data_IF_918409625926
#
_entry.id   IF_918409625926
#
_cell.length_a   1.000
_cell.length_b   1.000
_cell.length_c   1.000
_cell.angle_alpha   90.00
_cell.angle_beta   90.00
_cell.angle_gamma   90.00
#
_symmetry.space_group_name_H-M   'P 1'
#
loop_
_entity.id
_entity.type
_entity.pdbx_description
1 polymer ?
#
# COMPACT_ATOMS: atom_id res chain seq x y z
N UNK A 1 -29.59 31.53 -48.01
CA UNK A 1 -28.53 31.42 -48.46
C UNK A 1 -28.01 31.25 -46.76
N UNK A 2 -27.81 29.90 -46.75
CA UNK A 2 -27.22 28.90 -45.28
C UNK A 2 -25.75 28.27 -45.56
N UNK A 3 -24.67 28.77 -44.74
CA UNK A 3 -23.70 28.48 -44.69
C UNK A 3 -23.52 27.60 -43.08
N UNK A 4 -23.36 25.83 -43.60
CA UNK A 4 -23.09 25.21 -42.73
C UNK A 4 -21.65 24.90 -42.66
N UNK A 5 -21.20 25.28 -41.34
CA UNK A 5 -19.69 24.77 -40.57
C UNK A 5 -20.06 23.74 -40.24
N UNK A 6 -19.13 22.40 -40.55
CA UNK A 6 -18.90 21.31 -40.46
C UNK A 6 -17.44 21.68 -39.41
N UNK A 7 -17.66 20.98 -38.16
CA UNK A 7 -16.37 21.13 -37.67
C UNK A 7 -15.95 19.62 -37.60
N UNK A 8 -15.22 19.33 -37.98
CA UNK A 8 -14.50 18.13 -38.25
C UNK A 8 -13.56 17.66 -36.93
N UNK A 9 -14.03 16.76 -36.28
CA UNK A 9 -14.17 16.24 -35.14
C UNK A 9 -13.13 15.23 -35.19
N UNK A 10 -11.40 15.33 -34.92
CA UNK A 10 -10.60 14.14 -35.36
C UNK A 10 -10.79 12.85 -35.07
N UNK A 11 -10.50 12.18 -36.00
CA UNK A 11 -10.99 10.68 -35.92
C UNK A 11 -9.91 9.76 -34.79
N UNK A 12 -8.86 10.37 -34.39
CA UNK A 12 -7.78 9.77 -34.07
C UNK A 12 -7.70 9.29 -32.31
N UNK A 13 -8.78 10.05 -31.26
CA UNK A 13 -9.54 9.56 -30.32
C UNK A 13 -9.78 8.62 -30.29
N UNK A 14 -10.64 8.34 -31.43
CA UNK A 14 -11.83 7.05 -30.79
C UNK A 14 -10.90 5.43 -31.51
N UNK A 15 -9.97 5.62 -32.15
CA UNK A 15 -8.99 4.56 -32.40
C UNK A 15 -8.14 4.27 -31.30
N UNK A 16 -7.27 4.97 -30.54
CA UNK A 16 -6.55 4.44 -29.55
C UNK A 16 -7.71 3.99 -28.42
N UNK A 17 -9.02 4.10 -28.05
CA UNK A 17 -10.03 3.91 -27.40
C UNK A 17 -10.51 2.11 -27.57
N UNK A 18 -10.85 2.18 -29.06
CA UNK A 18 -10.58 0.92 -29.32
C UNK A 18 -9.76 0.04 -29.66
N UNK A 19 -8.56 0.11 -29.54
CA UNK A 19 -6.98 -0.70 -29.30
C UNK A 19 -7.11 -1.17 -27.65
N UNK A 20 -7.41 -0.65 -26.90
CA UNK A 20 -7.34 -1.02 -25.24
C UNK A 20 -8.61 -1.50 -25.23
N UNK A 21 -9.83 -2.02 -25.89
CA UNK A 21 -10.57 -2.68 -25.78
C UNK A 21 -10.58 -4.14 -26.50
N UNK A 22 -10.03 -4.76 -27.14
CA UNK A 22 -9.39 -6.02 -27.98
C UNK A 22 -7.97 -6.44 -27.65
N UNK A 23 -7.59 -6.25 -26.41
CA UNK A 23 -6.75 -7.55 -25.77
C UNK A 23 -7.07 -8.49 -25.51
N UNK A 24 -7.59 -9.95 -25.89
CA UNK A 24 -7.79 -11.12 -25.44
C UNK A 24 -7.90 -11.49 -23.95
N UNK A 25 -8.62 -11.60 -23.31
CA UNK A 25 -8.47 -12.47 -21.77
C UNK A 25 -7.98 -13.20 -21.55
N UNK A 26 -7.12 -13.88 -22.48
CA UNK A 26 -6.30 -14.74 -22.24
C UNK A 26 -4.89 -15.16 -22.04
N UNK A 27 -3.67 -13.43 -22.26
CA UNK A 27 -2.81 -13.42 -22.08
C UNK A 27 -1.79 -12.83 -20.99
N UNK A 28 -3.10 -12.35 -19.94
CA UNK A 28 -2.48 -11.03 -18.74
C UNK A 28 -1.34 -11.82 -18.09
N UNK A 29 -0.18 -11.00 -18.21
CA UNK A 29 1.13 -12.01 -17.58
C UNK A 29 0.85 -11.97 -16.22
N UNK A 30 1.23 -13.55 -15.34
CA UNK A 30 1.14 -14.21 -14.27
C UNK A 30 2.04 -13.39 -13.27
N UNK A 31 1.47 -13.64 -11.83
CA UNK A 31 2.31 -12.50 -11.32
C UNK A 31 3.92 -12.60 -11.54
N UNK A 32 4.49 -11.53 -12.21
CA UNK A 32 5.83 -11.75 -12.80
C UNK A 32 6.68 -10.15 -12.55
N UNK A 33 8.27 -10.04 -12.44
CA UNK A 33 8.85 -8.76 -12.71
C UNK A 33 8.24 -7.79 -13.34
N UNK A 34 7.48 -8.14 -14.12
CA UNK A 34 6.91 -6.85 -15.32
C UNK A 34 5.61 -6.21 -14.62
N UNK A 35 4.95 -6.77 -13.22
CA UNK A 35 4.63 -5.86 -12.06
C UNK A 35 4.49 -4.68 -11.87
N UNK A 36 6.04 -5.14 -11.22
CA UNK A 36 6.77 -4.46 -10.33
C UNK A 36 7.25 -3.01 -11.08
N UNK A 37 7.47 -3.66 -12.53
CA UNK A 37 7.79 -2.61 -13.38
C UNK A 37 7.13 -1.54 -14.01
N UNK A 38 5.78 -2.45 -14.16
CA UNK A 38 4.98 -1.56 -14.59
C UNK A 38 3.22 -2.17 -14.24
N UNK A 39 3.30 -1.90 -13.20
CA UNK A 39 1.80 -2.27 -12.57
C UNK A 39 0.77 -1.46 -13.30
N UNK A 40 -0.26 -2.71 -13.25
CA UNK A 40 -1.23 -2.24 -14.57
C UNK A 40 -2.87 -2.66 -13.62
N UNK A 41 -4.31 -1.82 -13.91
CA UNK A 41 -5.44 -2.74 -12.91
C UNK A 41 -5.50 -3.38 -13.61
N UNK A 42 -5.87 -4.38 -12.91
CA UNK A 42 -6.28 -5.79 -13.54
C UNK A 42 -7.71 -5.92 -13.19
N UNK A 43 -8.77 -6.80 -13.88
CA UNK A 43 -9.78 -7.29 -13.61
C UNK A 43 -9.73 -8.41 -12.38
N UNK A 44 -10.45 -8.51 -11.65
CA UNK A 44 -10.16 -9.98 -10.62
C UNK A 44 -10.36 -10.88 -11.33
N UNK A 45 -9.73 -11.86 -10.74
CA UNK A 45 -9.51 -13.27 -11.33
C UNK A 45 -10.85 -14.19 -10.69
N UNK A 46 -10.95 -15.56 -11.47
CA UNK A 46 -11.35 -16.70 -11.27
C UNK A 46 -11.06 -16.91 -9.49
N UNK A 47 -12.13 -17.38 -8.65
CA UNK A 47 -11.70 -17.72 -7.26
C UNK A 47 -10.31 -18.93 -7.34
N UNK A 48 -10.55 -19.95 -7.96
CA UNK A 48 -9.50 -20.52 -8.06
C UNK A 48 -8.02 -19.72 -8.17
N UNK A 49 -7.84 -18.93 -8.87
CA UNK A 49 -6.29 -18.29 -9.06
C UNK A 49 -6.07 -17.18 -8.51
N UNK A 50 -7.39 -16.96 -7.16
CA UNK A 50 -7.41 -15.90 -6.54
C UNK A 50 -6.65 -16.70 -5.28
N UNK A 51 -7.28 -17.75 -4.89
CA UNK A 51 -6.31 -18.77 -3.84
C UNK A 51 -4.90 -18.72 -4.05
N UNK A 52 -4.51 -19.66 -5.55
CA UNK A 52 -3.02 -19.92 -5.51
C UNK A 52 -2.29 -18.48 -5.56
N UNK A 53 -2.84 -17.49 -5.98
CA UNK A 53 -2.17 -15.98 -5.92
C UNK A 53 -1.72 -15.61 -4.80
N UNK A 54 -3.16 -15.75 -3.33
CA UNK A 54 -2.71 -15.40 -2.78
C UNK A 54 -1.36 -16.12 -1.76
N UNK A 55 -1.67 -17.17 -2.22
CA UNK A 55 -0.21 -18.19 -1.02
C UNK A 55 1.05 -18.09 -2.03
N UNK A 56 1.23 -17.90 -3.29
CA UNK A 56 1.94 -17.54 -3.89
C UNK A 56 2.56 -15.84 -3.23
N UNK A 57 1.93 -14.95 -2.74
CA UNK A 57 2.52 -13.73 -1.98
C UNK A 57 2.71 -14.26 -0.81
N UNK A 58 1.68 -15.07 -0.10
CA UNK A 58 2.33 -15.28 1.32
C UNK A 58 3.67 -15.83 1.18
N UNK A 59 3.75 -16.93 0.20
CA UNK A 59 5.32 -17.77 0.12
C UNK A 59 6.20 -16.52 0.15
N UNK A 60 6.06 -15.71 -1.18
CA UNK A 60 7.01 -14.54 -1.45
C UNK A 60 7.24 -13.41 -0.13
N UNK A 61 6.38 -13.33 0.35
CA UNK A 61 6.19 -12.14 1.18
C UNK A 61 7.05 -12.76 2.25
N UNK A 62 6.59 -13.89 2.92
CA UNK A 62 7.15 -14.98 4.20
C UNK A 62 8.81 -14.94 3.93
N UNK A 63 9.01 -15.49 2.70
CA UNK A 63 10.39 -15.74 2.52
C UNK A 63 11.78 -14.29 2.20
N UNK A 64 11.15 -13.58 1.31
CA UNK A 64 11.61 -12.52 1.44
C UNK A 64 11.42 -11.58 2.62
N UNK A 65 11.03 -11.52 3.49
CA UNK A 65 10.97 -10.50 4.93
C UNK A 65 11.80 -11.81 5.83
N UNK A 66 12.14 -12.84 5.60
CA UNK A 66 12.42 -13.33 6.69
C UNK A 66 14.06 -13.57 6.12
N UNK A 67 14.51 -12.95 4.71
CA UNK A 67 15.80 -12.69 4.44
C UNK A 67 15.92 -11.16 4.66
N UNK A 68 15.22 -10.33 4.27
CA UNK A 68 15.30 -9.06 4.74
C UNK A 68 15.67 -9.09 6.03
N UNK A 69 14.76 -9.30 7.25
CA UNK A 69 15.26 -9.83 8.45
C UNK A 69 16.75 -10.08 8.91
N UNK A 70 17.07 -10.57 8.57
CA UNK A 70 18.57 -11.33 8.40
C UNK A 70 19.60 -10.57 8.13
N UNK A 71 19.32 -9.46 7.17
CA UNK A 71 19.88 -8.20 6.76
C UNK A 71 19.49 -7.02 7.74
N UNK A 72 18.33 -6.84 8.32
CA UNK A 72 17.84 -6.05 9.42
C UNK A 72 18.49 -6.01 10.83
N UNK A 73 18.83 -7.45 11.27
CA UNK A 73 19.11 -7.72 12.95
C UNK A 73 20.33 -6.96 12.61
N UNK A 74 21.36 -7.42 11.79
CA UNK A 74 22.65 -7.33 11.46
C UNK A 74 22.88 -5.45 11.47
N UNK A 75 21.93 -5.15 10.78
CA UNK A 75 22.33 -3.42 10.00
C UNK A 75 21.18 -2.63 11.32
N UNK A 76 21.12 -3.23 12.13
CA UNK A 76 19.59 -2.59 13.11
C UNK A 76 20.56 -2.78 14.65
N UNK A 77 21.67 -3.64 14.53
CA UNK A 77 22.56 -3.81 15.96
C UNK A 77 23.74 -3.07 15.92
N UNK A 78 23.94 -2.85 14.46
CA UNK A 78 25.49 -1.68 14.48
C UNK A 78 25.08 -0.22 14.32
N UNK A 79 24.11 -0.26 14.09
CA UNK A 79 23.31 1.43 14.14
C UNK A 79 22.30 1.83 15.27
N UNK A 80 22.64 1.08 16.01
CA UNK A 80 21.54 1.08 17.36
C UNK A 80 20.27 1.41 17.74
N UNK A 81 19.35 0.68 17.04
CA UNK A 81 18.09 0.09 16.45
C UNK A 81 18.06 -0.33 18.12
N UNK A 82 16.59 0.03 18.37
CA UNK A 82 15.88 -0.56 19.37
C UNK A 82 14.71 -1.04 19.53
N UNK A 83 14.42 -2.05 19.35
CA UNK A 83 12.36 -2.16 19.07
C UNK A 83 11.92 -1.59 20.51
N UNK A 84 10.80 -0.72 19.60
CA UNK A 84 9.70 -0.33 20.90
C UNK A 84 8.90 -1.10 21.05
N UNK A 85 8.11 -1.38 19.75
CA UNK A 85 7.57 -2.07 19.86
C UNK A 85 7.09 -3.62 20.40
N UNK A 86 8.52 -4.25 20.39
CA UNK A 86 8.41 -5.53 21.11
C UNK A 86 8.74 -4.93 22.59
N UNK A 87 9.09 -4.39 23.05
CA UNK A 87 9.18 -4.21 24.65
C UNK A 87 7.45 -3.67 25.21
N UNK A 88 6.84 -3.03 24.49
CA UNK A 88 5.30 -2.77 24.45
C UNK A 88 4.42 -3.63 24.85
N UNK A 89 4.73 -4.81 23.68
CA UNK A 89 4.24 -5.98 24.01
C UNK A 89 4.02 -6.71 24.37
N UNK A 90 4.92 -6.99 25.23
CA UNK A 90 5.71 -7.90 26.11
C UNK A 90 4.67 -7.75 27.71
N UNK A 91 4.31 -6.16 27.70
CA UNK A 91 3.15 -6.07 28.84
C UNK A 91 1.55 -6.10 28.35
N UNK A 92 1.85 -6.75 27.30
CA UNK A 92 0.21 -7.19 26.92
C UNK A 92 -0.48 -8.77 27.04
N UNK A 93 -1.57 -9.31 27.54
CA UNK A 93 -1.70 -10.91 27.15
C UNK A 93 -1.54 -11.21 25.59
N UNK A 94 -1.08 -12.17 25.62
CA UNK A 94 -1.66 -12.88 23.79
C UNK A 94 -3.08 -12.90 23.35
N UNK A 95 -3.71 -12.21 24.26
CA UNK A 95 -5.22 -12.68 23.12
C UNK A 95 -5.20 -10.88 23.00
N UNK A 96 -4.70 -9.67 23.71
CA UNK A 96 -4.32 -8.51 23.11
C UNK A 96 -3.25 -8.20 21.86
N UNK A 97 -2.17 -8.79 22.14
CA UNK A 97 -1.65 -9.00 21.48
C UNK A 97 -2.00 -9.46 20.02
N UNK A 98 -2.49 -10.56 19.91
CA UNK A 98 -3.41 -10.99 19.25
C UNK A 98 -4.78 -10.40 18.44
N UNK A 99 -5.63 -9.32 18.94
CA UNK A 99 -6.61 -8.54 18.72
C UNK A 99 -5.56 -7.46 17.80
N UNK A 100 -4.61 -6.95 18.40
CA UNK A 100 -4.10 -6.02 17.90
C UNK A 100 -3.16 -6.12 16.40
N UNK A 101 -2.55 -7.25 16.67
CA UNK A 101 -0.93 -6.99 15.48
C UNK A 101 -1.91 -8.03 14.69
N UNK A 102 -3.10 -8.91 14.76
CA UNK A 102 -3.26 -9.85 14.21
C UNK A 102 -4.78 -9.10 13.41
N UNK A 103 -5.41 -8.37 13.95
CA UNK A 103 -6.61 -7.81 13.56
C UNK A 103 -7.07 -6.86 13.30
N UNK A 104 -6.51 -5.72 14.48
CA UNK A 104 -6.60 -3.97 14.14
C UNK A 104 -5.57 -3.74 13.23
N UNK A 105 -4.45 -3.78 13.75
CA UNK A 105 -3.74 -3.09 12.98
C UNK A 105 -3.53 -3.56 11.53
N UNK A 106 -3.78 -4.27 10.89
CA UNK A 106 -4.05 -5.03 9.32
C UNK A 106 -4.97 -3.90 8.60
N UNK A 107 -6.02 -3.89 9.61
CA UNK A 107 -7.54 -3.28 8.96
C UNK A 107 -7.03 -1.93 9.34
N UNK A 108 -6.29 -1.06 10.13
CA UNK A 108 -6.24 0.23 10.30
C UNK A 108 -4.89 0.62 9.15
N UNK A 109 -3.68 -0.11 8.30
CA UNK A 109 -2.95 -0.14 7.70
C UNK A 109 -2.79 -0.55 6.55
N UNK A 110 -4.19 -1.24 6.39
CA UNK A 110 -4.82 -1.56 4.60
C UNK A 110 -5.63 0.18 4.60
N UNK A 111 -6.47 0.18 5.38
CA UNK A 111 -7.28 1.48 4.85
C UNK A 111 -6.61 3.10 4.88
N UNK A 112 -5.68 3.00 5.62
CA UNK A 112 -4.41 3.84 5.43
C UNK A 112 -3.49 4.47 4.55
N UNK A 113 -3.12 2.99 3.74
CA UNK A 113 -2.10 2.75 3.07
C UNK A 113 -2.71 2.18 1.57
N UNK A 114 -3.77 1.67 1.92
CA UNK A 114 -4.14 0.68 0.09
C UNK A 114 -5.84 0.99 -0.06
N UNK A 115 -6.49 1.38 0.66
CA UNK A 115 -8.00 1.77 0.62
C UNK A 115 -7.79 2.48 -0.74
N UNK A 116 -7.36 4.00 -0.79
CA UNK A 116 -7.30 4.39 -2.37
C UNK A 116 -6.97 3.45 -3.64
N UNK A 117 -6.19 2.56 -3.39
CA UNK A 117 -5.30 2.02 -4.52
C UNK A 117 -7.00 1.19 -5.45
N UNK A 118 -7.01 1.86 -5.94
CA UNK A 118 -7.89 1.44 -7.17
C UNK A 118 -7.93 1.80 -8.36
N UNK A 119 -8.68 1.59 -9.83
CA UNK A 119 -8.23 1.84 -11.06
C UNK A 119 -8.71 3.42 -11.41
N UNK A 120 -9.91 3.70 -10.53
CA UNK A 120 -10.41 5.26 -10.58
C UNK A 120 -9.82 6.07 -8.89
N UNK A 121 -9.51 6.70 -9.41
CA UNK A 121 -9.48 7.80 -8.69
C UNK A 121 -10.64 8.30 -7.84
N UNK A 122 -11.00 8.14 -6.36
CA UNK A 122 -11.76 8.13 -5.67
C UNK A 122 -11.34 9.21 -4.48
N UNK A 123 -11.04 10.59 -4.67
CA UNK A 123 -11.25 11.46 -3.35
C UNK A 123 -11.75 10.99 -2.22
N UNK A 124 -12.84 10.77 -1.97
CA UNK A 124 -13.13 10.53 -1.29
C UNK A 124 -12.57 9.61 -0.25
N UNK A 125 -11.91 8.52 -0.56
CA UNK A 125 -11.49 7.25 -0.12
C UNK A 125 -10.07 7.53 0.48
N UNK A 126 -9.19 8.28 -0.64
CA UNK A 126 -8.20 9.09 -0.26
C UNK A 126 -8.50 10.04 0.90
N UNK A 127 -9.10 10.97 1.14
CA UNK A 127 -9.11 11.35 2.22
C UNK A 127 -9.78 11.13 3.58
N UNK A 128 -10.67 9.69 3.75
CA UNK A 128 -10.65 8.92 4.00
C UNK A 128 -9.57 8.33 5.14
N UNK A 129 -8.54 7.86 4.00
CA UNK A 129 -7.40 6.80 4.55
C UNK A 129 -7.07 8.03 5.13
N UNK A 130 -6.68 9.17 4.96
CA UNK A 130 -5.46 10.44 5.05
C UNK A 130 -6.35 10.54 6.65
N UNK A 131 -7.64 10.99 6.82
CA UNK A 131 -8.62 11.03 7.99
C UNK A 131 -8.17 10.19 9.13
N UNK A 132 -7.79 8.77 8.66
CA UNK A 132 -7.86 7.56 9.60
C UNK A 132 -6.33 7.83 10.10
N UNK A 133 -5.26 8.30 8.89
CA UNK A 133 -3.79 7.78 9.21
C UNK A 133 -3.71 9.23 10.27
N UNK A 134 -4.33 10.41 10.09
CA UNK A 134 -4.37 11.13 11.59
C UNK A 134 -5.07 11.13 12.67
N UNK A 135 -5.87 10.61 12.62
CA UNK A 135 -6.34 9.81 13.93
C UNK A 135 -5.45 8.98 14.46
N UNK A 136 -4.37 8.02 13.82
CA UNK A 136 -3.89 7.00 14.54
C UNK A 136 -2.80 8.02 14.70
N UNK A 137 -2.38 9.25 14.37
CA UNK A 137 -0.89 9.55 14.48
C UNK A 137 -1.27 10.90 15.73
N UNK A 138 -2.79 10.90 15.92
CA UNK A 138 -3.12 11.89 16.59
C UNK A 138 -2.19 12.34 18.55
N UNK A 139 -2.29 10.92 18.90
CA UNK A 139 -1.12 11.35 20.31
C UNK A 139 0.30 11.44 19.78
N UNK A 140 0.81 11.34 18.54
CA UNK A 140 2.41 11.84 18.06
C UNK A 140 2.83 13.20 18.12
N UNK A 141 1.60 13.88 17.86
CA UNK A 141 1.71 15.34 17.64
C UNK A 141 1.36 15.59 17.23
N UNK A 142 0.59 17.21 17.59
CA UNK A 142 -0.95 18.04 17.57
C UNK A 142 -0.32 18.31 15.89
N UNK A 143 0.73 19.42 15.42
CA UNK A 143 1.08 19.25 14.06
C UNK A 143 0.82 18.52 13.15
N UNK A 144 1.30 17.53 13.09
CA UNK A 144 1.36 16.33 12.45
C UNK A 144 -0.47 15.77 12.39
N UNK A 145 -0.76 16.22 13.43
CA UNK A 145 -2.31 15.74 13.37
C UNK A 145 -2.89 16.36 12.05
N UNK A 146 -2.94 17.66 12.75
CA UNK A 146 -3.79 18.82 12.23
C UNK A 146 -2.87 18.63 9.97
N UNK A 147 -1.37 18.54 9.87
CA UNK A 147 -1.20 18.73 8.46
C UNK A 147 -1.80 17.96 8.18
N UNK A 148 -2.07 16.40 8.78
CA UNK A 148 -3.18 15.23 7.65
C UNK A 148 -4.20 15.25 7.32
N UNK A 149 -4.87 15.94 8.20
CA UNK A 149 -6.25 16.36 8.35
C UNK A 149 -6.94 17.53 7.33
N UNK A 150 -5.79 18.94 7.60
CA UNK A 150 -6.40 19.72 6.44
C UNK A 150 -6.16 19.13 5.51
N UNK A 151 -4.41 17.72 4.94
CA UNK A 151 -4.65 17.46 3.40
C UNK A 151 -6.05 16.74 3.16
N UNK A 152 -6.43 16.12 4.19
CA UNK A 152 -7.61 15.43 4.23
C UNK A 152 -9.02 15.68 3.24
N UNK A 153 -8.74 17.66 4.15
CA UNK A 153 -10.24 18.31 3.88
C UNK A 153 -9.92 18.60 2.46
N UNK A 154 -8.71 18.95 2.13
CA UNK A 154 -8.27 19.63 0.62
C UNK A 154 -8.50 18.50 -0.27
N UNK A 155 -8.22 17.28 -0.14
CA UNK A 155 -8.35 16.10 -1.33
C UNK A 155 -9.78 15.71 -1.48
N UNK A 156 -10.95 15.68 -0.24
CA UNK A 156 -12.13 15.31 -0.32
C UNK A 156 -12.49 16.62 -1.06
N UNK A 157 -12.17 18.14 -1.39
CA UNK A 157 -12.59 19.04 -1.80
C UNK A 157 -12.16 19.09 -3.53
N UNK A 158 -11.25 17.93 -3.82
CA UNK A 158 -11.21 17.36 -5.14
C UNK A 158 -12.42 17.19 -6.08
N UNK A 159 -13.37 16.58 -4.88
CA UNK A 159 -14.09 15.70 -5.54
C UNK A 159 -15.42 16.90 -6.18
N UNK A 160 -15.31 18.08 -4.94
CA UNK A 160 -16.51 19.56 -5.44
C UNK A 160 -16.24 19.75 -6.87
N UNK A 161 -14.87 19.49 -7.70
CA UNK A 161 -14.21 20.08 -8.78
C UNK A 161 -14.49 19.25 -9.97
N UNK A 162 -14.99 18.95 -10.70
CA UNK A 162 -14.90 18.10 -11.60
C UNK A 162 -13.46 17.92 -12.19
N UNK A 163 -13.53 19.40 -13.14
CA UNK A 163 -11.95 19.35 -14.32
C UNK A 163 -11.33 18.76 -13.50
N UNK A 164 -10.71 19.44 -11.97
CA UNK A 164 -9.68 19.04 -11.13
C UNK A 164 -9.90 17.69 -11.47
N UNK A 165 -10.87 16.52 -10.67
CA UNK A 165 -11.02 15.27 -10.60
C UNK A 165 -10.38 14.49 -11.75
N UNK A 166 -10.99 15.07 -13.17
CA UNK A 166 -10.65 14.41 -14.55
C UNK A 166 -9.25 14.11 -14.79
N UNK A 167 -8.46 15.28 -14.47
CA UNK A 167 -6.95 15.64 -15.01
C UNK A 167 -6.21 14.38 -13.89
N UNK A 168 -6.56 14.77 -12.89
CA UNK A 168 -5.78 13.58 -11.60
C UNK A 168 -5.96 12.44 -11.97
N UNK A 169 -7.69 12.21 -12.58
CA UNK A 169 -7.89 10.57 -12.89
C UNK A 169 -7.40 10.55 -13.85
N UNK A 170 -6.98 10.96 -15.27
CA UNK A 170 -5.90 10.65 -15.77
C UNK A 170 -4.91 10.57 -15.44
N UNK A 171 -4.30 11.58 -15.41
CA UNK A 171 -3.01 11.31 -14.66
C UNK A 171 -2.76 9.74 -13.21
N UNK A 172 -3.72 9.67 -12.83
CA UNK A 172 -3.83 8.19 -11.89
C UNK A 172 -3.88 7.02 -12.88
N UNK A 173 -4.60 7.25 -13.99
CA UNK A 173 -4.82 5.63 -14.67
C UNK A 173 -3.35 5.39 -15.58
N UNK A 174 -3.08 6.57 -16.12
CA UNK A 174 -1.94 6.55 -16.90
C UNK A 174 -0.75 5.98 -16.07
N UNK A 175 -0.24 6.67 -15.38
CA UNK A 175 0.75 6.39 -14.22
C UNK A 175 0.44 5.41 -12.99
N UNK A 176 -0.01 4.53 -12.86
CA UNK A 176 -0.43 3.40 -11.67
C UNK A 176 0.81 3.12 -10.75
N UNK A 177 1.60 3.34 -11.73
CA UNK A 177 3.41 3.66 -10.73
C UNK A 177 3.76 4.18 -9.09
N UNK A 178 3.03 5.42 -9.60
CA UNK A 178 3.50 6.34 -8.41
C UNK A 178 2.60 6.61 -7.31
N UNK A 179 1.31 5.72 -7.22
CA UNK A 179 0.35 5.86 -6.24
C UNK A 179 0.39 4.12 -5.54
N UNK A 180 0.90 3.29 -6.56
CA UNK A 180 1.58 1.97 -5.86
C UNK A 180 2.79 1.86 -5.47
N UNK A 181 3.97 2.67 -5.78
CA UNK A 181 5.03 2.89 -5.02
C UNK A 181 4.95 3.81 -3.92
N UNK A 182 4.82 4.76 -3.79
CA UNK A 182 3.98 5.92 -2.85
C UNK A 182 3.17 4.97 -1.50
N UNK A 183 2.23 4.06 -2.49
CA UNK A 183 1.95 3.43 -0.53
C UNK A 183 2.96 2.28 -0.25
N UNK A 184 3.62 1.61 -0.91
CA UNK A 184 4.18 0.53 -0.59
C UNK A 184 5.65 1.00 0.26
N UNK A 185 6.23 2.55 -0.30
CA UNK A 185 7.59 3.15 0.52
C UNK A 185 6.90 3.58 2.20
N UNK A 186 5.65 4.39 1.66
CA UNK A 186 5.14 5.10 3.14
C UNK A 186 4.86 3.94 3.76
N UNK A 187 4.38 3.22 3.44
CA UNK A 187 3.78 2.22 4.43
C UNK A 187 5.14 1.11 5.27
N UNK A 188 6.36 1.00 4.51
CA UNK A 188 7.25 0.56 4.79
C UNK A 188 8.37 1.49 5.51
N UNK A 189 8.19 2.36 5.16
CA UNK A 189 9.18 3.91 5.59
C UNK A 189 8.36 4.23 7.13
N UNK A 190 7.34 4.45 7.63
CA UNK A 190 6.67 4.80 8.56
C UNK A 190 6.87 3.65 9.89
N UNK A 191 7.45 2.08 9.60
CA UNK A 191 7.66 1.66 10.72
C UNK A 191 8.94 1.38 11.35
N UNK A 192 9.34 2.68 10.57
CA UNK A 192 10.94 3.31 11.30
C UNK A 192 10.49 3.84 12.83
N UNK A 193 9.13 4.21 13.00
CA UNK A 193 8.73 4.40 13.81
C UNK A 193 8.64 3.57 15.43
N UNK A 194 8.36 2.56 15.11
CA UNK A 194 8.89 1.42 15.74
C UNK A 194 10.20 1.16 16.46
N UNK A 195 11.13 1.87 16.50
CA UNK A 195 12.47 2.30 16.86
C UNK A 195 12.67 2.86 17.60
N UNK A 196 13.21 3.12 18.54
CA UNK A 196 14.14 3.93 19.28
C UNK A 196 15.89 4.08 18.82
N UNK A 197 16.29 5.18 18.36
CA UNK A 197 17.47 5.36 17.67
C UNK A 197 18.12 6.84 17.93
N UNK A 198 19.40 6.93 18.29
CA UNK A 198 20.40 8.13 18.61
C UNK A 198 20.53 8.38 17.18
N UNK A 199 19.48 9.72 16.20
CA UNK A 199 19.62 10.25 15.00
C UNK A 199 20.99 10.44 14.92
N UNK A 200 21.93 9.86 13.83
CA UNK A 200 23.05 10.29 13.33
C UNK A 200 23.20 10.28 11.87
N UNK A 201 24.02 10.71 10.91
CA UNK A 201 23.80 10.33 9.34
C UNK A 201 23.94 9.01 8.94
N UNK A 202 24.46 8.35 9.81
CA UNK A 202 24.85 6.67 9.27
C UNK A 202 23.18 6.06 9.76
N UNK A 203 22.99 6.38 10.83
CA UNK A 203 20.92 5.93 11.15
C UNK A 203 20.01 6.41 10.25
N UNK A 204 20.43 7.57 9.80
CA UNK A 204 19.15 7.88 8.56
C UNK A 204 19.16 7.43 7.61
N UNK A 205 21.10 6.84 6.62
CA UNK A 205 21.05 6.63 6.01
C UNK A 205 20.74 4.89 5.94
N UNK A 206 20.90 4.07 7.12
CA UNK A 206 20.46 2.97 6.89
C UNK A 206 19.29 2.57 7.36
N UNK A 207 18.34 3.50 7.80
CA UNK A 207 16.96 3.29 7.92
C UNK A 207 15.59 2.99 7.38
N UNK A 208 16.50 3.26 6.27
CA UNK A 208 15.32 2.21 4.14
C UNK A 208 15.52 0.82 4.59
N UNK A 209 16.91 0.36 4.76
CA UNK A 209 17.43 -0.99 4.92
C UNK A 209 17.18 -2.14 6.61
N UNK A 210 16.84 -1.02 7.64
CA UNK A 210 16.15 -1.17 8.77
C UNK A 210 14.94 -1.87 8.27
N UNK A 211 14.13 -1.00 7.71
CA UNK A 211 12.75 -1.38 7.40
C UNK A 211 12.37 -2.05 6.31
N UNK A 212 13.31 -2.31 5.74
CA UNK A 212 13.60 -3.23 3.92
C UNK A 212 12.26 -4.75 4.25
N UNK A 213 12.21 -5.34 5.10
CA UNK A 213 10.89 -6.11 4.99
C UNK A 213 9.60 -5.81 5.77
N UNK A 214 9.97 -4.68 6.01
CA UNK A 214 8.06 -3.94 5.85
C UNK A 214 8.12 -3.41 4.58
N UNK A 215 8.64 -2.69 3.80
CA UNK A 215 8.83 -2.59 2.38
C UNK A 215 8.65 -3.49 1.60
N UNK A 216 9.12 -5.05 1.42
CA UNK A 216 8.93 -6.08 1.20
C UNK A 216 7.48 -6.20 1.48
N UNK A 217 6.97 -6.45 2.42
CA UNK A 217 5.28 -7.31 2.53
C UNK A 217 4.43 -5.89 1.74
N UNK A 218 5.38 -4.77 2.35
CA UNK A 218 4.13 -3.95 1.99
C UNK A 218 3.57 -3.57 0.13
N UNK A 219 4.83 -4.26 -0.47
CA UNK A 219 4.68 -4.83 -2.43
C UNK A 219 4.23 -5.50 -2.23
N UNK A 220 3.95 -6.31 -1.53
CA UNK A 220 3.38 -8.29 -1.39
C UNK A 220 1.38 -7.41 -1.30
N UNK A 221 1.29 -7.18 0.04
CA UNK A 221 0.14 -6.32 0.57
C UNK A 221 -0.58 -5.21 -0.66
N UNK A 222 0.43 -4.15 -1.19
CA UNK A 222 -0.10 -3.74 -2.58
C UNK A 222 -0.44 -4.31 -3.82
N UNK A 223 0.40 -5.24 -4.18
CA UNK A 223 0.13 -6.16 -5.42
C UNK A 223 -1.43 -6.82 -4.72
N UNK A 224 -1.41 -7.69 -3.82
CA UNK A 224 -3.06 -8.33 -3.57
C UNK A 224 -3.89 -7.23 -3.69
N UNK A 225 -3.91 -6.28 -3.00
CA UNK A 225 -4.59 -5.14 -3.37
C UNK A 225 -5.12 -4.72 -4.52
N UNK A 226 -4.41 -4.38 -5.45
CA UNK A 226 -4.35 -4.19 -6.60
C UNK A 226 -4.91 -4.98 -8.06
N UNK A 227 -4.34 -6.40 -7.35
CA UNK A 227 -4.77 -7.22 -8.25
C UNK A 227 -6.33 -8.22 -7.85
N UNK A 228 -6.12 -8.46 -6.44
CA UNK A 228 -7.36 -9.39 -6.10
C UNK A 228 -8.10 -8.27 -5.46
N UNK A 229 -8.01 -6.96 -5.11
CA UNK A 229 -9.10 -6.27 -4.06
C UNK A 229 -8.36 -6.01 -2.61
N UNK A 230 -9.69 -5.44 -2.14
CA UNK A 230 -8.90 -4.72 -0.62
C UNK A 230 -9.18 -5.99 0.26
N UNK A 231 -9.91 -6.75 0.39
CA UNK A 231 -10.03 -8.17 1.21
C UNK A 231 -8.97 -8.23 1.20
N UNK A 232 -8.28 -8.98 -0.16
CA UNK A 232 -6.94 -10.01 -0.23
C UNK A 232 -5.94 -9.28 0.19
N UNK A 233 -5.48 -7.66 0.31
CA UNK A 233 -4.52 -7.35 1.27
C UNK A 233 -4.56 -7.38 2.44
N UNK A 234 -6.10 -7.06 3.15
CA UNK A 234 -6.29 -7.53 4.17
C UNK A 234 -6.01 -8.70 4.75
N UNK A 235 -6.31 -9.86 4.07
CA UNK A 235 -6.46 -11.20 4.43
C UNK A 235 -4.82 -11.32 4.25
N UNK A 236 -4.32 -11.27 3.59
CA UNK A 236 -2.82 -11.35 2.92
C UNK A 236 -2.18 -10.86 4.50
N UNK A 237 -2.64 -9.79 4.86
CA UNK A 237 -1.67 -9.05 6.01
C UNK A 237 -1.90 -9.54 7.16
N UNK A 238 -3.02 -9.89 7.67
CA UNK A 238 -3.58 -10.51 8.58
C UNK A 238 -3.08 -11.87 8.87
N UNK A 239 -2.76 -12.74 8.38
CA UNK A 239 -2.46 -14.08 7.83
C UNK A 239 -0.60 -14.01 8.20
N UNK A 240 -0.22 -12.99 7.26
CA UNK A 240 1.21 -12.80 7.73
C UNK A 240 1.65 -12.34 8.76
N UNK A 241 0.75 -11.30 9.65
CA UNK A 241 1.07 -11.16 11.06
C UNK A 241 0.44 -12.71 12.15
N UNK A 242 -0.49 -12.96 11.78
CA UNK A 242 -0.64 -14.16 12.34
C UNK A 242 -0.28 -15.22 12.22
N UNK A 243 0.86 -15.83 11.06
CA UNK A 243 1.87 -16.42 11.36
C UNK A 243 3.36 -16.19 11.85
N UNK A 244 3.86 -15.04 12.05
CA UNK A 244 4.42 -13.97 12.56
C UNK A 244 4.47 -14.25 14.30
N UNK A 245 3.24 -13.90 14.60
CA UNK A 245 2.77 -13.65 16.06
C UNK A 245 3.34 -15.50 16.08
N UNK A 246 1.92 -16.46 16.26
CA UNK A 246 1.97 -17.79 16.16
C UNK A 246 3.79 -18.20 16.48
N UNK A 247 4.51 -18.08 15.33
CA UNK A 247 6.05 -18.20 16.07
C UNK A 247 6.85 -17.90 16.74
N UNK A 248 6.44 -16.52 17.15
CA UNK A 248 7.08 -15.61 18.42
C UNK A 248 6.66 -16.42 19.53
N UNK A 249 5.36 -16.45 19.70
CA UNK A 249 4.58 -17.23 20.82
C UNK A 249 4.69 -18.64 21.35
N UNK A 250 5.69 -19.39 20.07
CA UNK A 250 5.88 -20.54 20.21
C UNK A 250 7.58 -20.88 20.45
N UNK A 251 7.81 -19.53 20.63
CA UNK A 251 10.10 -19.63 21.20
C UNK A 251 9.65 -19.18 22.40
N UNK A 252 8.92 -18.39 22.54
CA UNK A 252 9.06 -18.04 24.25
C UNK A 252 8.12 -19.16 25.26
#
# INVERSE_FOLDING_TARGET
>A
MQVGFSLGLSSTSTRIQRKLLTVPHTDRPSIGPGFIVAPDWAAMPEPRHLLRGLAKLLGIGFLGSLLAWQIFSALSEAAGYESVLESELEQWSLAQQFILVVLLAPVLEETIYRLPLQQHFRPGLLALSLATGALFFAGAGTALFWVILMLAVAVGSIGARPRLRQNIQDKWTINARIPVWSATLVFGLIHIVNFDVEWSIYAVLVAPLVVSPQIWLGLMFTIARVRYGWWAGLVLHATHNGLIWSISGLAN
#
